data_IF_359187138588
#
_entry.id   IF_359187138588
#
_cell.length_a   1.000
_cell.length_b   1.000
_cell.length_c   1.000
_cell.angle_alpha   90.00
_cell.angle_beta   90.00
_cell.angle_gamma   90.00
#
_symmetry.space_group_name_H-M   'P 1'
#
loop_
_entity.id
_entity.type
_entity.pdbx_description
1 polymer ?
#
# COMPACT_ATOMS: atom_id res chain seq x y z
N UNK A 1 91.40 -47.77 -32.92
CA UNK A 1 91.48 -45.80 -32.59
C UNK A 1 89.53 -45.53 -32.72
N UNK A 2 89.17 -45.56 -31.43
CA UNK A 2 87.74 -44.76 -31.18
C UNK A 2 87.39 -44.32 -30.07
N UNK A 3 87.45 -42.59 -30.22
CA UNK A 3 86.89 -42.08 -29.02
C UNK A 3 85.83 -42.27 -28.55
N UNK A 4 85.56 -42.82 -27.06
CA UNK A 4 84.30 -42.42 -26.59
C UNK A 4 83.93 -41.23 -25.87
N UNK A 5 82.59 -40.39 -26.95
CA UNK A 5 81.90 -38.97 -26.44
C UNK A 5 80.72 -39.55 -25.28
N UNK A 6 81.24 -39.18 -24.34
CA UNK A 6 79.98 -39.05 -23.16
C UNK A 6 79.08 -38.27 -22.90
N UNK A 7 78.01 -38.36 -23.44
CA UNK A 7 76.85 -37.33 -23.38
C UNK A 7 76.51 -37.10 -22.04
N UNK A 8 76.97 -36.03 -21.19
CA UNK A 8 76.15 -35.41 -19.79
C UNK A 8 75.10 -34.74 -20.09
N UNK A 9 73.20 -35.59 -19.78
CA UNK A 9 72.67 -35.51 -19.63
C UNK A 9 72.16 -34.54 -18.39
N UNK A 10 72.01 -33.01 -18.74
CA UNK A 10 71.52 -32.00 -17.53
C UNK A 10 70.12 -31.79 -17.48
N UNK A 11 69.40 -32.61 -16.68
CA UNK A 11 68.11 -32.66 -15.82
C UNK A 11 68.08 -31.26 -15.65
N UNK A 12 67.26 -30.25 -16.19
CA UNK A 12 66.38 -28.74 -16.02
C UNK A 12 65.22 -29.46 -15.18
N UNK A 13 65.60 -28.82 -13.83
CA UNK A 13 64.12 -29.54 -12.94
C UNK A 13 63.47 -27.68 -13.27
N UNK A 14 62.29 -27.67 -13.78
CA UNK A 14 61.77 -26.77 -13.53
C UNK A 14 60.03 -26.59 -12.51
N UNK A 15 60.64 -25.49 -11.62
CA UNK A 15 59.77 -25.31 -10.53
C UNK A 15 58.94 -24.98 -11.04
N UNK A 16 57.51 -25.16 -11.12
CA UNK A 16 56.16 -24.99 -11.48
C UNK A 16 56.18 -24.36 -9.96
N UNK A 17 55.83 -22.88 -10.32
CA UNK A 17 55.29 -21.78 -9.03
C UNK A 17 54.34 -21.93 -9.68
N UNK A 18 53.41 -22.65 -8.40
CA UNK A 18 51.81 -22.65 -8.64
C UNK A 18 51.39 -21.68 -7.69
N UNK A 19 51.00 -20.00 -8.48
CA UNK A 19 50.16 -19.29 -8.61
C UNK A 19 48.96 -19.95 -7.84
N UNK A 20 48.87 -19.73 -6.52
CA UNK A 20 47.35 -19.24 -5.23
C UNK A 20 46.80 -18.85 -6.03
N UNK A 21 45.93 -19.22 -6.76
CA UNK A 21 45.25 -17.93 -6.89
C UNK A 21 44.27 -17.37 -5.60
N UNK A 22 45.04 -15.83 -5.22
CA UNK A 22 44.38 -15.45 -4.34
C UNK A 22 42.81 -15.70 -4.66
N UNK A 23 41.82 -15.88 -3.70
CA UNK A 23 40.81 -15.63 -3.37
C UNK A 23 40.42 -14.26 -3.68
N UNK A 24 39.84 -13.82 -4.55
CA UNK A 24 39.54 -13.06 -4.96
C UNK A 24 38.64 -12.68 -4.19
N UNK A 25 39.01 -11.30 -3.13
CA UNK A 25 37.80 -11.01 -2.49
C UNK A 25 36.77 -10.22 -3.50
N UNK A 26 35.48 -10.73 -3.21
CA UNK A 26 34.49 -10.40 -4.20
C UNK A 26 34.23 -9.58 -3.71
N UNK A 27 34.62 -8.45 -4.62
CA UNK A 27 34.47 -6.40 -4.62
C UNK A 27 32.70 -6.89 -4.44
N UNK A 28 32.82 -5.98 -2.90
CA UNK A 28 31.11 -6.38 -2.72
C UNK A 28 30.41 -5.16 -3.42
N UNK A 29 29.40 -5.72 -4.10
CA UNK A 29 28.84 -5.15 -4.75
C UNK A 29 27.72 -3.82 -4.77
N UNK A 30 28.05 -2.80 -4.42
CA UNK A 30 27.26 -1.48 -4.32
C UNK A 30 26.28 -1.33 -4.78
N UNK A 31 26.05 -2.09 -5.87
CA UNK A 31 25.16 -1.89 -6.83
C UNK A 31 23.72 -2.46 -6.55
N UNK A 32 23.81 -3.07 -4.94
CA UNK A 32 23.03 -4.29 -4.72
C UNK A 32 21.94 -3.05 -4.39
N UNK A 33 20.09 -3.90 -4.14
CA UNK A 33 19.05 -3.29 -3.37
C UNK A 33 19.23 -2.59 -2.13
N UNK A 34 20.00 -3.39 -1.25
CA UNK A 34 20.83 -3.23 -0.05
C UNK A 34 21.48 -2.20 0.04
N UNK A 35 22.79 -1.99 -0.39
CA UNK A 35 23.52 -1.35 -0.86
C UNK A 35 22.93 0.26 -1.22
N UNK A 36 22.08 0.22 -2.28
CA UNK A 36 21.39 1.99 -2.38
C UNK A 36 20.88 1.98 -1.26
N UNK A 37 20.29 1.34 -0.80
CA UNK A 37 19.13 1.75 0.54
C UNK A 37 20.38 2.49 1.99
N UNK A 38 20.90 1.67 1.69
CA UNK A 38 21.87 1.80 2.80
C UNK A 38 22.49 3.40 2.83
N UNK A 39 23.18 3.96 1.38
CA UNK A 39 23.71 4.96 0.90
C UNK A 39 22.12 6.21 0.62
N UNK A 40 21.20 5.74 0.74
CA UNK A 40 20.29 6.94 1.05
C UNK A 40 19.84 7.33 1.83
N UNK A 41 20.28 8.79 2.23
CA UNK A 41 19.85 9.50 3.50
C UNK A 41 17.99 9.71 3.85
N UNK A 42 17.42 9.27 2.33
CA UNK A 42 15.68 9.39 2.82
C UNK A 42 15.15 8.06 2.88
N UNK A 43 16.31 6.80 2.97
CA UNK A 43 15.51 5.66 3.19
C UNK A 43 16.40 5.06 4.89
N UNK A 44 16.96 5.56 5.64
CA UNK A 44 17.21 5.54 6.68
C UNK A 44 16.96 4.81 7.32
N UNK A 45 15.49 4.66 7.76
CA UNK A 45 14.55 4.18 8.60
C UNK A 45 13.80 3.03 7.61
N UNK A 46 14.07 2.82 6.73
CA UNK A 46 13.70 1.64 6.12
C UNK A 46 15.12 0.90 6.04
N UNK A 47 15.89 1.56 5.83
CA UNK A 47 17.63 0.30 5.99
C UNK A 47 17.58 0.00 7.52
N UNK A 48 16.89 0.55 8.60
CA UNK A 48 16.77 0.01 10.00
C UNK A 48 16.28 -1.23 9.58
N UNK A 49 14.78 -0.87 9.38
CA UNK A 49 14.07 -2.06 9.44
C UNK A 49 13.83 -3.27 8.59
N UNK A 50 14.86 -3.15 7.43
CA UNK A 50 15.80 -4.00 6.62
C UNK A 50 16.43 -4.83 7.74
N UNK A 51 17.11 -4.18 7.62
CA UNK A 51 18.36 -5.00 8.95
C UNK A 51 17.90 -5.34 10.23
N UNK A 52 16.80 -4.89 10.83
CA UNK A 52 16.42 -5.37 11.90
C UNK A 52 15.49 -6.58 11.63
N UNK A 53 14.81 -6.86 10.66
CA UNK A 53 14.21 -7.79 10.36
C UNK A 53 15.03 -9.08 9.60
N UNK A 54 16.16 -8.85 9.43
CA UNK A 54 17.39 -9.40 8.61
C UNK A 54 16.61 -9.58 7.00
N UNK A 55 15.37 -8.97 6.88
CA UNK A 55 15.49 -9.26 5.21
C UNK A 55 16.58 -8.25 4.41
N UNK A 56 17.70 -7.37 4.81
CA UNK A 56 18.73 -6.76 4.20
C UNK A 56 19.80 -7.73 3.53
N UNK A 57 19.61 -9.38 4.32
CA UNK A 57 20.42 -10.54 3.84
C UNK A 57 19.65 -10.69 2.54
N UNK A 58 17.93 -10.87 2.55
CA UNK A 58 17.53 -11.25 1.82
C UNK A 58 17.68 -10.66 0.29
N UNK A 59 17.60 -9.45 0.31
CA UNK A 59 17.55 -8.42 -0.63
C UNK A 59 19.34 -8.31 -1.10
N UNK A 60 19.94 -8.99 -0.65
CA UNK A 60 21.07 -8.50 -0.86
C UNK A 60 21.62 -9.94 -1.68
N UNK A 61 20.62 -11.06 -1.95
CA UNK A 61 20.97 -11.99 -2.76
C UNK A 61 21.05 -11.77 -4.22
N UNK A 62 21.11 -12.75 -5.22
CA UNK A 62 20.98 -12.44 -6.59
C UNK A 62 19.36 -12.59 -7.28
N UNK A 63 19.06 -11.84 -6.98
CA UNK A 63 17.23 -11.66 -7.04
C UNK A 63 16.70 -12.18 -8.46
N UNK A 64 16.02 -11.56 -9.17
CA UNK A 64 15.46 -10.07 -9.28
C UNK A 64 14.36 -10.03 -7.84
N UNK A 65 14.80 -9.40 -7.09
CA UNK A 65 13.89 -8.46 -6.23
C UNK A 65 13.36 -7.12 -6.84
N UNK A 66 11.99 -6.28 -6.26
CA UNK A 66 11.38 -5.19 -6.62
C UNK A 66 11.48 -4.87 -4.90
N UNK A 67 12.07 -3.94 -4.34
CA UNK A 67 11.76 -3.08 -3.07
C UNK A 67 10.71 -2.04 -3.31
N UNK A 68 9.62 -1.88 -2.46
CA UNK A 68 9.02 -0.98 -2.50
C UNK A 68 9.31 0.04 -0.72
N UNK A 69 10.13 0.73 -0.98
CA UNK A 69 10.74 1.51 0.39
C UNK A 69 10.12 2.97 0.56
N UNK A 70 9.15 2.96 1.33
CA UNK A 70 8.43 3.83 1.89
C UNK A 70 10.14 4.92 2.45
N UNK A 71 9.59 6.47 2.31
CA UNK A 71 10.71 7.27 2.97
C UNK A 71 10.30 7.19 4.29
N UNK A 72 11.78 8.33 4.56
CA UNK A 72 11.68 8.77 6.01
C UNK A 72 10.60 9.62 6.52
N UNK A 73 9.78 9.86 5.54
CA UNK A 73 8.64 11.05 6.06
C UNK A 73 7.58 9.85 5.71
N UNK A 74 7.41 9.10 5.07
CA UNK A 74 6.36 8.12 4.71
C UNK A 74 6.26 7.32 6.04
N UNK A 75 7.57 6.83 6.62
CA UNK A 75 7.72 6.57 8.36
C UNK A 75 7.61 7.16 9.03
N UNK A 76 7.47 8.40 8.95
CA UNK A 76 6.98 9.88 9.96
C UNK A 76 5.58 9.68 10.22
N UNK A 77 5.07 9.30 8.98
CA UNK A 77 3.32 9.65 8.94
C UNK A 77 2.99 8.30 9.79
N UNK A 78 3.50 6.96 9.58
CA UNK A 78 3.05 5.75 10.38
C UNK A 78 3.28 5.70 11.67
N UNK A 79 4.29 6.88 12.69
CA UNK A 79 4.48 7.02 13.94
C UNK A 79 6.10 6.63 13.86
N UNK A 80 7.00 6.25 13.02
CA UNK A 80 8.18 6.27 13.03
C UNK A 80 9.24 7.14 12.64
N UNK A 81 9.38 8.29 13.57
CA UNK A 81 10.26 9.21 13.37
C UNK A 81 11.23 9.12 13.51
N UNK A 82 11.90 8.16 13.59
CA UNK A 82 13.44 7.97 14.01
C UNK A 82 13.53 6.73 13.57
N UNK A 83 14.70 6.50 13.44
CA UNK A 83 15.46 4.86 13.55
C UNK A 83 15.17 4.12 14.33
N UNK A 84 15.28 4.21 15.77
CA UNK A 84 14.93 4.06 17.38
C UNK A 84 13.66 3.96 17.37
N UNK A 85 12.34 4.50 16.71
CA UNK A 85 11.22 4.05 16.81
C UNK A 85 10.95 2.55 16.53
N UNK A 86 11.59 2.61 15.21
CA UNK A 86 11.80 1.15 14.62
C UNK A 86 12.60 0.19 15.80
N UNK A 87 13.47 0.34 16.05
CA UNK A 87 14.44 -0.79 17.11
C UNK A 87 13.49 -0.91 18.12
N UNK A 88 12.68 0.02 18.62
CA UNK A 88 12.22 -0.11 19.99
C UNK A 88 10.56 -0.67 19.76
N UNK A 89 9.94 -1.21 18.80
CA UNK A 89 8.25 -1.38 18.11
C UNK A 89 8.41 -2.55 18.42
N UNK A 90 7.19 -3.48 18.19
CA UNK A 90 7.10 -4.95 18.03
C UNK A 90 8.02 -5.88 17.01
N UNK A 91 8.62 -6.80 16.96
CA UNK A 91 9.41 -7.27 16.28
C UNK A 91 8.64 -7.97 15.21
N UNK A 92 7.27 -8.55 15.47
CA UNK A 92 6.35 -9.28 14.93
C UNK A 92 5.41 -7.99 13.59
N UNK A 93 5.20 -6.88 14.28
CA UNK A 93 4.66 -5.61 13.59
C UNK A 93 5.87 -5.43 12.02
N UNK A 94 6.84 -4.92 12.92
CA UNK A 94 7.87 -4.86 11.79
C UNK A 94 8.18 -5.68 10.66
N UNK A 95 8.26 -6.86 11.18
CA UNK A 95 8.06 -8.21 10.12
C UNK A 95 7.16 -8.00 9.39
N UNK A 96 5.91 -8.46 9.58
CA UNK A 96 4.91 -8.22 8.95
C UNK A 96 5.18 -6.99 7.70
N UNK A 97 5.25 -6.05 8.59
CA UNK A 97 5.04 -4.28 7.05
C UNK A 97 6.66 -5.15 6.51
N UNK A 98 7.12 -5.05 6.67
CA UNK A 98 8.71 -5.37 5.97
C UNK A 98 8.93 -6.20 5.04
N UNK A 99 8.36 -7.80 5.61
CA UNK A 99 7.84 -9.16 3.98
C UNK A 99 6.91 -8.08 2.87
N UNK A 100 5.84 -7.63 3.55
CA UNK A 100 4.86 -6.78 2.59
C UNK A 100 5.68 -6.12 1.81
N UNK A 101 6.76 -5.58 1.69
CA UNK A 101 7.23 -4.29 0.99
C UNK A 101 8.22 -4.93 0.14
N UNK A 102 8.34 -6.49 0.01
CA UNK A 102 9.56 -6.81 -0.78
C UNK A 102 8.32 -7.66 -1.69
N UNK A 103 8.90 -7.95 -3.35
CA UNK A 103 8.45 -8.72 -4.28
C UNK A 103 9.19 -9.81 -4.58
N UNK A 104 8.71 -10.50 -5.09
CA UNK A 104 9.94 -11.81 -5.90
C UNK A 104 9.62 -11.18 -7.19
N UNK A 105 10.85 -10.64 -8.12
CA UNK A 105 10.83 -10.76 -9.52
C UNK A 105 11.26 -9.00 -9.44
N UNK A 106 10.94 -8.67 -10.36
CA UNK A 106 11.33 -7.48 -11.39
C UNK A 106 10.21 -7.05 -11.92
N UNK A 107 9.25 -6.03 -10.95
CA UNK A 107 8.22 -5.43 -11.61
C UNK A 107 8.15 -4.11 -11.68
N UNK A 108 8.35 -3.41 -13.17
CA UNK A 108 8.22 -3.01 -13.68
C UNK A 108 6.94 -2.29 -13.79
N UNK A 109 6.37 -1.32 -12.73
CA UNK A 109 4.81 -0.84 -12.55
C UNK A 109 4.85 0.28 -13.84
N UNK A 110 4.88 0.78 -14.21
CA UNK A 110 5.24 1.90 -15.68
C UNK A 110 4.79 1.25 -16.76
N UNK A 111 4.98 -0.10 -16.84
CA UNK A 111 4.45 -1.37 -17.95
C UNK A 111 3.53 -2.08 -17.87
N UNK A 112 2.32 -2.06 -16.77
CA UNK A 112 1.41 -1.94 -16.28
C UNK A 112 0.62 -1.19 -17.44
N UNK A 113 -0.73 -2.21 -17.50
CA UNK A 113 -2.11 -1.26 -17.93
C UNK A 113 -2.63 0.19 -17.16
N UNK A 114 -2.77 1.41 -18.29
CA UNK A 114 -3.71 2.14 -17.73
C UNK A 114 -5.04 1.66 -16.95
N UNK A 115 -4.80 1.17 -15.37
CA UNK A 115 -6.08 0.34 -15.13
C UNK A 115 -6.23 1.09 -13.22
N UNK A 116 -7.11 1.05 -12.89
CA UNK A 116 -7.05 1.19 -11.22
C UNK A 116 -6.94 -0.34 -10.69
N UNK A 117 -6.29 -0.35 -9.68
CA UNK A 117 -6.05 -1.38 -8.50
C UNK A 117 -5.78 -2.97 -8.93
N UNK A 118 -4.57 -2.94 -9.87
CA UNK A 118 -4.13 -4.04 -10.44
C UNK A 118 -3.59 -4.99 -9.95
N UNK A 119 -4.11 -6.11 -8.94
CA UNK A 119 -3.59 -6.82 -8.19
C UNK A 119 -2.14 -7.46 -8.12
N UNK A 120 -1.70 -7.45 -7.71
CA UNK A 120 0.46 -8.16 -7.47
C UNK A 120 0.12 -8.67 -5.88
N UNK A 121 1.04 -9.59 -5.69
CA UNK A 121 1.38 -10.25 -4.21
C UNK A 121 2.71 -9.94 -4.23
N UNK A 122 2.97 -9.82 -2.54
CA UNK A 122 4.40 -9.47 -2.14
C UNK A 122 4.58 -10.89 -1.80
N UNK A 123 6.13 -10.70 -1.70
CA UNK A 123 6.72 -11.86 -1.03
C UNK A 123 6.48 -12.83 -0.03
N UNK A 124 5.61 -12.25 0.90
CA UNK A 124 4.93 -13.11 1.57
C UNK A 124 3.46 -13.28 1.39
N UNK A 125 3.20 -13.65 -0.04
CA UNK A 125 1.65 -13.78 -0.41
C UNK A 125 0.87 -12.91 -0.28
N UNK A 126 0.55 -11.38 0.56
CA UNK A 126 -0.53 -10.75 0.65
C UNK A 126 -0.38 -9.80 -0.66
N UNK A 127 -1.26 -9.67 -0.60
CA UNK A 127 -1.99 -9.27 -1.55
C UNK A 127 -2.01 -6.83 -2.12
N UNK A 128 -1.21 -6.75 -3.02
CA UNK A 128 -1.07 -4.95 -3.16
C UNK A 128 -1.53 -4.97 -4.26
N UNK A 129 -2.01 -3.48 -4.49
CA UNK A 129 -2.84 -3.01 -5.50
C UNK A 129 -2.07 -1.76 -6.43
N UNK A 130 -1.98 -2.17 -7.84
CA UNK A 130 -1.05 -0.76 -8.36
C UNK A 130 -2.12 -0.03 -9.36
N UNK A 131 -2.07 1.28 -9.06
CA UNK A 131 -2.63 2.05 -9.77
C UNK A 131 -1.79 2.71 -11.04
N UNK A 132 -2.20 2.38 -12.10
CA UNK A 132 -0.99 3.33 -13.35
C UNK A 132 -2.43 3.94 -14.42
N UNK A 133 -2.11 5.57 -13.92
CA UNK A 133 -2.84 6.47 -14.59
C UNK A 133 -2.80 7.52 -15.31
N UNK A 134 -3.32 8.15 -15.95
CA UNK A 134 -2.63 9.62 -16.54
C UNK A 134 -3.55 10.81 -15.80
N UNK A 135 -3.03 12.10 -15.53
CA UNK A 135 -3.33 12.60 -14.87
C UNK A 135 -2.70 14.03 -15.45
N UNK A 136 -3.33 14.99 -15.83
CA UNK A 136 -2.95 16.25 -17.40
C UNK A 136 -2.04 15.37 -17.55
N UNK A 137 -0.54 15.84 -17.53
CA UNK A 137 0.35 15.62 -18.68
C UNK A 137 1.10 14.65 -18.08
N UNK A 138 0.76 13.91 -16.58
CA UNK A 138 1.75 13.38 -15.74
C UNK A 138 1.18 12.20 -15.80
N UNK A 139 1.52 10.87 -15.98
CA UNK A 139 1.71 9.08 -15.66
C UNK A 139 1.92 9.08 -14.39
N UNK A 140 1.21 8.76 -13.46
CA UNK A 140 1.03 8.60 -12.18
C UNK A 140 1.10 7.25 -11.86
N UNK A 141 1.97 6.85 -10.68
CA UNK A 141 1.53 5.33 -10.32
C UNK A 141 1.37 5.49 -8.78
N UNK A 142 0.20 4.67 -8.32
CA UNK A 142 0.11 4.14 -6.88
C UNK A 142 0.51 2.52 -6.37
N UNK A 143 0.70 2.43 -4.85
CA UNK A 143 0.08 1.23 -4.50
C UNK A 143 -0.58 1.10 -3.33
N UNK A 144 -1.52 0.19 -3.11
CA UNK A 144 -2.80 0.62 -1.97
C UNK A 144 -3.32 2.62 -1.53
N UNK A 145 -3.04 3.04 -2.83
CA UNK A 145 -3.19 4.52 -2.87
C UNK A 145 -1.89 5.34 -2.63
N UNK A 146 -1.03 4.78 -1.85
CA UNK A 146 0.33 5.24 -1.59
C UNK A 146 1.07 5.92 -3.13
N UNK A 147 1.27 6.94 -3.16
CA UNK A 147 2.04 7.57 -4.42
C UNK A 147 3.61 6.82 -4.79
N UNK A 148 3.98 6.51 -5.86
CA UNK A 148 4.82 6.41 -6.30
C UNK A 148 5.98 7.44 -6.26
N UNK A 149 7.20 7.91 -5.40
CA UNK A 149 8.15 8.99 -5.76
C UNK A 149 9.12 8.97 -6.74
N UNK A 150 9.84 7.81 -6.68
CA UNK A 150 10.54 7.40 -7.25
C UNK A 150 10.53 6.27 -7.84
N UNK A 151 10.33 6.17 -9.03
CA UNK A 151 10.19 4.86 -9.88
C UNK A 151 11.31 3.89 -10.69
N UNK A 152 11.30 2.50 -10.50
CA UNK A 152 12.31 2.00 -11.16
C UNK A 152 14.43 2.31 -11.10
N UNK A 153 13.66 2.62 -9.71
CA UNK A 153 15.65 2.69 -9.02
C UNK A 153 16.27 1.32 -9.27
N UNK A 154 17.33 1.57 -10.37
CA UNK A 154 17.86 0.09 -10.47
C UNK A 154 18.90 -0.17 -9.55
N UNK A 155 18.69 -1.23 -9.37
CA UNK A 155 19.60 -2.61 -8.72
C UNK A 155 20.60 -3.40 -9.54
N UNK A 156 21.85 -3.93 -9.05
CA UNK A 156 22.37 -5.47 -10.20
C UNK A 156 21.24 -5.96 -10.09
N UNK A 157 20.50 -6.28 -8.64
CA UNK A 157 19.73 -7.47 -8.15
C UNK A 157 17.97 -7.04 -8.18
N UNK A 158 17.61 -6.40 -9.02
CA UNK A 158 16.46 -5.82 -8.41
C UNK A 158 16.01 -4.20 -8.92
N UNK A 159 15.18 -3.62 -8.74
CA UNK A 159 14.84 -2.49 -8.48
C UNK A 159 13.81 -1.76 -7.21
N UNK A 160 13.87 -0.88 -6.75
CA UNK A 160 13.38 -0.06 -5.84
C UNK A 160 12.11 1.01 -6.30
N UNK A 161 11.40 0.97 -5.69
CA UNK A 161 9.98 1.88 -5.64
C UNK A 161 9.81 2.90 -4.56
N UNK A 162 10.16 4.06 -4.45
CA UNK A 162 10.27 4.81 -3.68
C UNK A 162 8.66 5.00 -3.25
N UNK A 163 8.17 5.19 -1.73
CA UNK A 163 6.59 5.62 -1.52
C UNK A 163 6.62 6.50 -0.95
N UNK A 164 5.61 7.34 -0.75
CA UNK A 164 4.80 8.57 0.02
C UNK A 164 4.20 8.25 1.83
N UNK A 165 4.36 6.42 1.46
CA UNK A 165 3.39 6.23 2.52
C UNK A 165 4.31 4.18 3.24
N UNK A 166 3.60 3.93 4.27
CA UNK A 166 3.68 2.77 4.59
C UNK A 166 2.97 1.63 4.52
N UNK A 167 3.10 1.14 3.42
CA UNK A 167 2.17 0.23 3.48
C UNK A 167 1.71 -0.95 4.61
N UNK A 168 0.67 -1.27 5.18
CA UNK A 168 0.17 -2.17 5.92
C UNK A 168 -0.41 -2.98 5.49
N UNK A 169 0.13 -4.78 6.02
CA UNK A 169 -0.83 -5.84 5.36
C UNK A 169 -2.33 -5.59 6.06
N UNK A 170 -3.38 -6.04 5.10
CA UNK A 170 -4.03 -5.88 5.87
C UNK A 170 -4.76 -7.46 6.75
N UNK A 171 -5.04 -6.73 7.69
CA UNK A 171 -5.42 -7.50 9.45
C UNK A 171 -6.76 -8.55 8.78
N UNK A 172 -7.88 -7.97 8.00
CA UNK A 172 -9.17 -8.84 8.15
C UNK A 172 -9.74 -9.03 6.08
N UNK A 173 -10.18 -10.19 5.97
CA UNK A 173 -10.46 -10.54 4.90
C UNK A 173 -11.49 -9.75 4.17
N UNK A 174 -12.86 -9.46 5.43
CA UNK A 174 -13.81 -8.80 4.73
C UNK A 174 -13.94 -7.27 5.58
N UNK A 175 -14.55 -6.44 4.66
CA UNK A 175 -14.75 -5.61 4.84
C UNK A 175 -15.66 -4.94 6.13
N UNK A 176 -16.33 -5.94 6.61
CA UNK A 176 -17.28 -6.50 7.20
C UNK A 176 -16.71 -6.76 8.45
N UNK A 177 -15.63 -7.60 8.97
CA UNK A 177 -14.53 -7.86 10.09
C UNK A 177 -13.91 -6.38 10.39
N UNK A 178 -13.82 -6.03 9.17
CA UNK A 178 -12.70 -4.38 9.60
C UNK A 178 -13.90 -3.09 10.30
N UNK A 179 -14.73 -3.73 10.20
CA UNK A 179 -15.85 -2.67 10.38
C UNK A 179 -16.56 -3.17 11.85
N UNK A 180 -16.68 -4.08 12.24
CA UNK A 180 -16.95 -5.01 13.55
C UNK A 180 -16.21 -4.89 14.82
N UNK A 181 -14.51 -5.11 14.07
CA UNK A 181 -13.79 -4.78 15.35
C UNK A 181 -13.60 -3.37 15.72
N UNK A 182 -13.75 -2.16 14.99
CA UNK A 182 -13.70 -1.04 15.46
C UNK A 182 -14.77 -0.31 15.72
N UNK A 183 -14.29 -0.13 17.30
CA UNK A 183 -15.22 0.16 18.51
C UNK A 183 -16.06 1.56 17.69
N UNK A 184 -15.31 2.35 17.28
CA UNK A 184 -16.05 3.89 16.79
C UNK A 184 -17.11 3.92 15.31
N UNK A 185 -17.74 2.20 14.88
CA UNK A 185 -18.47 1.93 14.23
C UNK A 185 -19.17 1.23 14.95
N UNK A 186 -19.42 0.67 15.96
CA UNK A 186 -19.98 -0.28 16.38
C UNK A 186 -21.60 0.20 15.94
N UNK A 187 -22.30 1.26 16.15
CA UNK A 187 -23.23 1.89 15.12
C UNK A 187 -23.84 1.44 13.72
N UNK A 188 -22.66 1.07 13.24
CA UNK A 188 -22.86 1.23 11.38
C UNK A 188 -22.82 -0.06 11.93
N UNK A 189 -22.40 -0.76 12.06
CA UNK A 189 -22.14 -2.35 12.22
C UNK A 189 -23.19 -2.97 12.22
N UNK A 190 -24.07 -2.72 13.55
CA UNK A 190 -25.34 -3.22 13.70
C UNK A 190 -26.66 -2.91 12.57
N UNK A 191 -26.31 -1.57 12.16
CA UNK A 191 -27.08 -1.27 11.39
C UNK A 191 -27.06 -2.29 9.54
N UNK A 192 -25.64 -2.25 9.01
CA UNK A 192 -25.39 -3.20 8.27
C UNK A 192 -26.07 -4.69 8.56
N UNK A 193 -25.99 -4.92 9.62
CA UNK A 193 -26.23 -6.24 10.19
C UNK A 193 -28.15 -6.10 10.39
N UNK A 194 -28.64 -5.07 10.81
CA UNK A 194 -29.82 -5.01 10.75
C UNK A 194 -30.79 -4.87 9.34
N UNK A 195 -29.64 -4.57 7.89
CA UNK A 195 -30.53 -4.12 7.25
C UNK A 195 -30.10 -5.06 6.25
N UNK A 196 -29.11 -6.75 6.90
CA UNK A 196 -28.91 -7.96 6.04
C UNK A 196 -27.81 -7.59 5.24
N UNK A 197 -27.12 -6.76 4.93
CA UNK A 197 -25.85 -7.10 4.19
C UNK A 197 -24.22 -7.27 4.64
N UNK A 198 -24.36 -7.82 5.66
CA UNK A 198 -23.32 -8.72 5.98
C UNK A 198 -23.24 -9.65 5.49
N UNK A 199 -23.95 -10.25 4.98
CA UNK A 199 -23.43 -11.62 3.60
C UNK A 199 -23.33 -11.09 2.33
N UNK A 200 -23.68 -10.06 1.93
CA UNK A 200 -23.04 -9.15 0.90
C UNK A 200 -21.57 -8.68 1.03
N UNK A 201 -21.71 -8.39 2.00
CA UNK A 201 -20.13 -7.76 2.77
C UNK A 201 -18.80 -8.94 2.47
N UNK A 202 -19.75 -9.77 3.27
CA UNK A 202 -18.87 -10.94 2.96
C UNK A 202 -18.23 -11.93 2.14
N UNK A 203 -19.16 -11.32 1.10
CA UNK A 203 -19.11 -11.92 -0.46
C UNK A 203 -17.76 -10.85 -1.15
N UNK A 204 -17.26 -11.57 -2.39
CA UNK A 204 -16.01 -11.81 -3.06
C UNK A 204 -15.56 -10.45 -3.12
N UNK A 205 -16.48 -9.33 -3.21
CA UNK A 205 -16.33 -8.07 -3.70
C UNK A 205 -15.49 -7.91 -5.35
N UNK A 206 -14.82 -6.33 -5.01
CA UNK A 206 -14.61 -5.91 -4.45
C UNK A 206 -15.32 -4.70 -3.78
N UNK A 207 -15.32 -4.23 -2.48
CA UNK A 207 -16.24 -2.84 -2.03
C UNK A 207 -15.72 -1.85 -1.35
N UNK A 208 -15.87 -0.52 -1.43
CA UNK A 208 -15.45 0.45 -0.75
C UNK A 208 -16.39 0.83 0.04
N UNK A 209 -16.82 0.77 1.33
CA UNK A 209 -17.48 1.20 2.11
C UNK A 209 -17.36 3.03 2.78
N UNK A 210 -17.66 3.43 2.47
CA UNK A 210 -17.66 5.26 3.50
C UNK A 210 -18.24 5.04 5.07
N UNK A 211 -17.73 4.51 6.51
CA UNK A 211 -18.34 3.91 7.06
C UNK A 211 -18.65 5.17 8.54
N UNK A 212 -19.94 5.58 8.28
CA UNK A 212 -20.14 6.93 9.37
C UNK A 212 -19.71 6.23 11.23
N UNK A 213 -19.33 6.91 11.96
CA UNK A 213 -18.57 6.67 12.79
C UNK A 213 -19.62 7.05 13.90
N UNK A 214 -19.63 6.52 15.45
CA UNK A 214 -20.75 6.52 15.87
C UNK A 214 -21.10 7.93 16.33
N UNK A 215 -20.56 9.12 16.55
CA UNK A 215 -20.78 10.20 16.48
C UNK A 215 -21.69 10.64 15.33
N UNK A 216 -21.39 10.37 14.21
CA UNK A 216 -21.65 10.34 13.00
C UNK A 216 -23.96 9.86 13.06
N UNK A 217 -24.17 8.51 13.19
CA UNK A 217 -24.69 7.58 13.51
C UNK A 217 -25.58 8.14 14.57
N UNK A 218 -25.17 8.98 15.74
CA UNK A 218 -25.91 9.58 16.91
C UNK A 218 -26.26 10.55 16.39
N UNK A 219 -25.73 11.55 15.86
CA UNK A 219 -26.50 13.16 14.73
C UNK A 219 -27.26 12.88 13.90
N UNK A 220 -27.09 12.00 13.13
CA UNK A 220 -28.92 11.26 12.23
C UNK A 220 -29.87 10.69 13.18
N UNK A 221 -29.66 10.23 14.42
CA UNK A 221 -30.71 9.52 14.98
C UNK A 221 -30.62 8.50 14.97
N UNK A 222 -29.78 7.66 14.55
CA UNK A 222 -29.34 6.13 15.15
C UNK A 222 -28.24 6.58 15.64
N UNK A 223 -28.60 7.09 17.15
CA UNK A 223 -27.78 6.56 18.47
C UNK A 223 -27.81 5.09 19.16
N UNK A 224 -28.71 4.21 19.24
CA UNK A 224 -28.59 3.20 19.89
C UNK A 224 -29.43 1.43 19.28
N UNK A 225 -28.99 0.73 19.37
CA UNK A 225 -29.63 -0.72 18.47
C UNK A 225 -31.18 -0.53 18.58
N UNK A 226 -31.72 0.31 19.63
CA UNK A 226 -33.31 0.25 19.34
C UNK A 226 -33.26 1.18 18.61
N UNK A 227 -33.02 2.57 18.30
CA UNK A 227 -33.70 3.51 17.21
C UNK A 227 -32.93 2.73 15.83
N UNK A 228 -32.16 1.99 15.65
CA UNK A 228 -31.97 1.07 14.49
C UNK A 228 -32.98 0.42 13.98
N UNK A 229 -33.60 -0.65 15.11
CA UNK A 229 -34.45 -1.75 14.79
C UNK A 229 -36.20 -0.77 14.81
N UNK A 230 -35.92 0.31 15.68
CA UNK A 230 -37.52 0.96 15.11
C UNK A 230 -37.46 1.04 13.59
N UNK A 231 -35.96 2.16 12.76
CA UNK A 231 -36.60 2.32 11.40
C UNK A 231 -37.04 1.43 10.84
N UNK A 232 -37.75 1.89 9.47
CA UNK A 232 -38.27 1.16 8.67
C UNK A 232 -37.08 0.08 7.71
N UNK A 233 -37.37 -1.16 7.82
CA UNK A 233 -36.19 -1.92 6.90
C UNK A 233 -35.86 -1.62 5.69
N UNK A 234 -36.83 -1.44 4.72
CA UNK A 234 -36.36 -1.06 3.11
C UNK A 234 -35.65 0.76 3.37
N UNK A 235 -35.99 1.54 3.96
CA UNK A 235 -35.22 2.92 4.41
C UNK A 235 -33.75 2.33 5.18
N UNK A 236 -33.45 1.66 5.75
CA UNK A 236 -32.76 1.13 6.59
C UNK A 236 -31.35 0.84 5.66
N UNK A 237 -32.03 -0.37 4.96
CA UNK A 237 -31.41 -1.22 3.71
C UNK A 237 -30.83 -0.12 2.71
N UNK A 238 -32.15 0.90 1.89
CA UNK A 238 -31.57 1.75 0.98
C UNK A 238 -29.96 2.98 1.58
N UNK A 239 -30.59 3.20 2.85
CA UNK A 239 -29.59 4.15 3.21
C UNK A 239 -28.15 3.20 3.31
N UNK A 240 -28.27 2.36 3.75
CA UNK A 240 -27.05 1.80 4.27
C UNK A 240 -25.97 1.24 3.01
N UNK A 241 -26.65 0.82 2.05
CA UNK A 241 -25.88 0.84 0.16
C UNK A 241 -25.80 1.77 -0.04
N UNK A 242 -26.37 3.13 0.41
CA UNK A 242 -25.69 4.56 -0.34
C UNK A 242 -24.22 4.81 0.36
N UNK A 243 -23.64 3.84 1.14
CA UNK A 243 -22.60 4.08 1.94
C UNK A 243 -21.29 2.88 1.18
N UNK A 244 -21.67 2.21 0.40
CA UNK A 244 -21.49 1.44 -0.28
C UNK A 244 -20.72 1.21 -1.94
N UNK A 245 -19.62 0.82 -2.09
CA UNK A 245 -19.47 0.68 -4.06
C UNK A 245 -18.88 -0.16 -4.29
N UNK A 246 -19.46 -0.89 -5.20
CA UNK A 246 -19.12 -2.44 -5.57
C UNK A 246 -17.83 -2.19 -6.68
N UNK A 247 -16.81 -1.48 -5.85
CA UNK A 247 -15.30 -1.11 -6.35
C UNK A 247 -14.50 -1.04 -5.23
N UNK A 248 -13.19 -1.24 -5.57
CA UNK A 248 -12.07 -0.60 -4.87
C UNK A 248 -11.41 0.21 -5.19
N UNK A 249 -11.41 1.41 -4.16
CA UNK A 249 -10.99 2.64 -4.60
C UNK A 249 -10.78 2.89 -3.12
N UNK A 250 -9.07 3.50 -3.03
CA UNK A 250 -8.32 4.43 -2.76
C UNK A 250 -8.64 6.12 -2.83
N UNK A 251 -8.16 6.68 -1.63
CA UNK A 251 -7.98 8.31 -1.64
C UNK A 251 -7.72 8.79 -2.93
N UNK A 252 -6.83 8.24 -3.14
CA UNK A 252 -5.72 8.82 -4.31
C UNK A 252 -6.31 8.37 -5.48
N UNK A 253 -7.55 7.18 -5.51
CA UNK A 253 -7.80 6.87 -7.09
C UNK A 253 -9.02 8.01 -7.61
N UNK A 254 -9.44 8.04 -6.42
CA UNK A 254 -10.39 9.44 -6.84
C UNK A 254 -9.85 10.88 -7.38
N UNK A 255 -8.61 11.07 -6.76
CA UNK A 255 -7.74 12.35 -7.21
C UNK A 255 -7.39 12.14 -8.57
N UNK A 256 -7.17 10.88 -8.96
CA UNK A 256 -6.64 10.44 -10.38
C UNK A 256 -7.91 10.98 -11.37
N UNK A 257 -8.85 9.83 -10.75
CA UNK A 257 -10.39 9.97 -11.61
C UNK A 257 -11.07 11.06 -11.94
N UNK A 258 -10.44 12.12 -10.82
CA UNK A 258 -11.72 13.33 -10.85
C UNK A 258 -10.94 14.18 -11.67
N UNK A 259 -11.66 14.81 -12.48
CA UNK A 259 -11.32 16.10 -14.23
C UNK A 259 -10.58 17.36 -13.14
N UNK A 260 -10.31 18.30 -14.49
CA UNK A 260 -10.41 19.99 -13.65
C UNK A 260 -11.01 20.26 -12.97
N UNK A 261 -12.56 20.12 -13.02
CA UNK A 261 -13.17 21.27 -12.18
C UNK A 261 -12.99 20.20 -10.87
N UNK A 262 -12.70 19.49 -10.18
CA UNK A 262 -12.34 19.14 -8.72
C UNK A 262 -13.57 18.24 -8.56
N UNK A 263 -14.37 18.00 -8.84
CA UNK A 263 -15.35 17.48 -8.59
C UNK A 263 -15.90 16.08 -9.81
N UNK A 264 -16.49 15.04 -9.09
CA UNK A 264 -16.82 13.79 -9.68
C UNK A 264 -18.32 13.23 -9.22
N UNK A 265 -18.40 12.43 -9.93
CA UNK A 265 -19.78 11.65 -9.43
C UNK A 265 -19.39 10.27 -9.18
N UNK A 266 -19.57 9.22 -7.96
CA UNK A 266 -19.44 8.59 -7.79
C UNK A 266 -20.91 7.24 -7.51
N UNK A 267 -21.64 6.39 -8.28
CA UNK A 267 -22.50 5.33 -7.87
C UNK A 267 -22.22 4.72 -6.85
N UNK A 268 -23.18 4.45 -6.11
CA UNK A 268 -23.68 3.86 -5.32
C UNK A 268 -24.51 2.87 -5.17
N UNK A 269 -23.90 1.78 -4.22
CA UNK A 269 -24.83 0.40 -4.29
C UNK A 269 -26.52 0.16 -4.82
N UNK A 270 -27.02 1.49 -3.70
CA UNK A 270 -28.23 1.62 -3.59
C UNK A 270 -29.10 2.29 -5.19
N UNK A 271 -27.52 2.40 -6.31
CA UNK A 271 -28.29 3.34 -7.32
C UNK A 271 -27.97 5.03 -7.88
N UNK A 272 -28.16 5.39 -6.20
CA UNK A 272 -28.37 6.77 -6.48
C UNK A 272 -26.01 7.12 -6.21
N UNK A 273 -26.04 8.64 -6.92
CA UNK A 273 -24.41 9.16 -7.03
C UNK A 273 -24.37 9.84 -5.53
N UNK A 274 -22.92 10.34 -5.00
CA UNK A 274 -22.22 10.84 -4.54
C UNK A 274 -21.64 11.66 -5.31
N UNK A 275 -21.75 13.27 -4.81
CA UNK A 275 -20.69 14.07 -5.09
C UNK A 275 -19.07 13.67 -4.33
N UNK A 276 -18.30 13.60 -5.18
CA UNK A 276 -16.92 13.79 -4.73
C UNK A 276 -16.15 15.31 -4.87
N UNK A 277 -15.68 15.73 -4.09
CA UNK A 277 -15.31 16.64 -4.35
C UNK A 277 -13.60 16.54 -4.16
N UNK A 278 -12.35 16.79 -4.42
CA UNK A 278 -11.27 17.60 -3.80
C UNK A 278 -11.25 18.15 -3.11
N UNK A 279 -10.17 17.62 -1.95
CA UNK A 279 -9.50 18.69 -1.05
C UNK A 279 -8.17 19.25 -1.52
N UNK A 280 -8.10 20.65 -1.97
CA UNK A 280 -6.45 21.23 -1.90
C UNK A 280 -5.87 20.60 -1.01
N UNK A 281 -4.61 20.67 -1.37
CA UNK A 281 -3.24 20.28 -0.31
C UNK A 281 -2.87 22.16 0.09
N UNK A 282 -2.82 21.87 1.47
CA UNK A 282 -2.77 23.60 1.74
C UNK A 282 -1.04 24.11 1.73
N UNK A 283 -0.53 23.17 1.63
CA UNK A 283 1.14 23.57 1.47
C UNK A 283 1.54 23.70 -0.06
N UNK A 284 0.60 23.23 -1.18
CA UNK A 284 1.66 22.51 -2.39
C UNK A 284 0.19 23.39 -3.33
N UNK A 285 0.26 24.00 -4.02
CA UNK A 285 -0.67 24.39 -4.98
C UNK A 285 -0.70 23.65 -6.23
N UNK A 286 -2.42 23.40 -6.19
CA UNK A 286 -2.43 22.28 -7.53
C UNK A 286 -2.43 21.05 -7.19
N UNK A 287 -2.06 20.34 -5.88
CA UNK A 287 -2.15 19.12 -5.16
C UNK A 287 -3.36 18.72 -4.34
N UNK A 288 -3.58 17.59 -4.02
CA UNK A 288 -5.16 17.17 -3.71
C UNK A 288 -4.23 16.33 -2.65
N UNK A 289 -5.09 16.21 -1.60
CA UNK A 289 -5.03 15.35 0.11
C UNK A 289 -5.72 14.90 -0.04
N UNK A 290 -6.95 14.41 -0.18
CA UNK A 290 -8.33 13.79 0.09
C UNK A 290 -9.55 14.24 -0.93
N UNK A 291 -10.39 13.76 -0.53
CA UNK A 291 -11.47 13.98 -0.87
C UNK A 291 -12.78 14.73 -0.21
N UNK A 292 -13.36 15.23 -0.29
CA UNK A 292 -14.92 15.81 0.49
C UNK A 292 -16.02 14.85 -0.33
N UNK A 293 -17.33 14.26 0.58
CA UNK A 293 -18.46 13.61 0.00
C UNK A 293 -19.55 14.79 -0.25
N UNK A 294 -21.03 14.21 -0.76
CA UNK A 294 -21.80 15.16 -0.72
C UNK A 294 -22.88 14.19 -1.42
N UNK A 295 -23.69 13.61 -0.11
CA UNK A 295 -24.99 13.06 -0.76
C UNK A 295 -26.07 13.57 -1.28
N UNK A 296 -27.20 13.29 -2.00
CA UNK A 296 -27.78 14.40 -2.73
C UNK A 296 -29.23 14.97 -1.44
N UNK A 297 -29.01 14.68 -0.23
CA UNK A 297 -29.71 15.02 0.72
C UNK A 297 -28.82 15.47 1.86
N UNK A 298 -27.81 16.26 1.61
CA UNK A 298 -26.68 17.04 2.67
C UNK A 298 -26.67 18.14 2.52
N UNK A 299 -26.80 18.84 3.02
CA UNK A 299 -26.85 20.36 2.61
C UNK A 299 -25.17 20.64 2.80
N UNK A 300 -24.04 19.78 3.26
CA UNK A 300 -22.56 20.48 4.18
C UNK A 300 -22.10 18.89 3.05
N UNK A 301 -20.67 19.59 2.87
CA UNK A 301 -20.07 18.18 2.73
C UNK A 301 -19.60 17.42 3.91
N UNK A 302 -18.98 16.26 3.50
CA UNK A 302 -19.12 15.07 4.66
C UNK A 302 -17.68 14.59 4.24
N UNK A 303 -16.55 14.90 5.34
CA UNK A 303 -15.36 14.64 6.05
C UNK A 303 -14.84 13.04 6.05
N UNK A 304 -13.61 13.22 5.42
CA UNK A 304 -13.33 11.99 6.13
C UNK A 304 -12.37 11.46 6.94
N UNK A 305 -12.84 10.84 7.69
CA UNK A 305 -12.12 10.61 9.16
C UNK A 305 -10.77 9.42 9.10
N UNK A 306 -10.51 8.18 8.98
CA UNK A 306 -9.56 7.42 8.74
C UNK A 306 -9.74 6.85 7.52
N UNK A 307 -8.77 6.87 6.51
CA UNK A 307 -8.24 6.52 4.73
C UNK A 307 -7.97 5.02 4.77
N UNK A 308 -8.15 4.55 3.81
CA UNK A 308 -7.57 3.78 3.00
C UNK A 308 -7.33 2.26 4.01
N UNK A 309 -8.15 2.16 4.68
CA UNK A 309 -7.99 0.61 5.40
C UNK A 309 -8.18 -0.70 4.88
N UNK A 310 -7.13 -1.24 4.32
CA UNK A 310 -6.84 -2.39 3.45
C UNK A 310 -8.06 -3.62 3.71
N UNK A 311 -8.30 -4.52 3.08
CA UNK A 311 -9.04 -5.33 3.45
C UNK A 311 -8.95 -6.63 2.25
N UNK A 312 -8.78 -7.71 2.43
CA UNK A 312 -8.72 -9.15 1.17
C UNK A 312 -9.86 -8.72 0.64
N UNK A 313 -11.48 -8.20 0.68
CA UNK A 313 -11.89 -8.16 -0.52
C UNK A 313 -13.00 -6.34 -0.62
N UNK A 314 -11.78 -5.29 0.11
CA UNK A 314 -12.32 -4.14 0.00
C UNK A 314 -11.66 -3.31 0.73
N UNK A 315 -11.93 -1.74 0.67
CA UNK A 315 -11.09 -0.46 1.59
C UNK A 315 -12.39 0.12 2.32
N UNK A 316 -12.29 0.71 3.72
CA UNK A 316 -12.72 1.20 4.51
C UNK A 316 -12.84 2.54 4.75
N UNK A 317 -13.18 3.21 4.38
CA UNK A 317 -13.03 4.74 5.06
C UNK A 317 -13.96 5.26 5.91
N UNK A 318 -13.65 5.74 7.30
CA UNK A 318 -14.57 6.46 8.03
C UNK A 318 -14.67 7.89 7.55
N UNK A 319 -16.27 8.19 7.77
CA UNK A 319 -16.34 9.72 7.68
C UNK A 319 -17.58 10.01 8.68
N UNK A 320 -17.57 11.30 9.02
CA UNK A 320 -17.55 12.20 10.18
C UNK A 320 -19.21 12.34 10.26
N UNK A 321 -19.87 12.20 9.37
CA UNK A 321 -20.95 12.46 9.40
C UNK A 321 -22.11 11.49 8.32
N UNK A 322 -23.17 11.39 8.02
CA UNK A 322 -24.11 10.18 7.10
C UNK A 322 -24.20 10.65 6.10
N UNK A 323 -24.18 9.90 5.10
CA UNK A 323 -24.12 10.52 3.82
C UNK A 323 -26.54 10.49 3.61
N UNK A 324 -26.63 11.05 3.43
CA UNK A 324 -28.08 11.51 3.10
C UNK A 324 -28.95 11.37 1.53
N UNK A 325 -29.70 10.50 1.50
CA UNK A 325 -30.63 10.77 0.16
C UNK A 325 -31.52 11.57 0.50
N UNK A 326 -31.33 12.66 -0.51
CA UNK A 326 -32.94 13.54 -0.90
C UNK A 326 -34.25 12.24 -1.10
N UNK A 327 -35.00 12.56 -0.17
CA UNK A 327 -36.75 11.63 0.03
C UNK A 327 -37.30 11.84 -1.43
#
# INVERSE_FOLDING_TARGET
MMKNFKYTFLLLAIAASACKKDKVDQLKDNNKISAIVADNFNLSIYNTALVRTGLAKQVDQEGPFTAIAPSDDAFGLAGFKTTTDILSAAPARISAIMNYHILNGRYEFNKLPFLFNQEIKSANGGKLFVTHWVKGPDTILTINGSKILSKNVKASNGLIQVIDRVLEPYAYNYVSDAIASDRNLTLFYQALQRAGLLETLNGKGPYTVFAPDNAAMTAFGLNSVESINQMDPAVLLRLMRYHIIADRRFIYDYILSTGISGKSEQSMLDGNSVQIKLKPDPQIPGAFTSIELLGTGNTAMVQLGRRDQLTGNGVVHTITSMLKITQ
#
